data_IF_099648221918
#
_entry.id   IF_099648221918
#
_cell.length_a   1.000
_cell.length_b   1.000
_cell.length_c   1.000
_cell.angle_alpha   90.00
_cell.angle_beta   90.00
_cell.angle_gamma   90.00
#
_symmetry.space_group_name_H-M   'P 1'
#
loop_
_entity.id
_entity.type
_entity.pdbx_description
1 polymer ?
#
# COMPACT_ATOMS: atom_id res chain seq x y z
N UNK A 1 -13.52 6.17 7.51
CA UNK A 1 -11.45 6.17 7.09
C UNK A 1 -11.47 5.68 5.85
N UNK A 2 -10.58 6.58 5.59
CA UNK A 2 -9.57 6.01 4.20
C UNK A 2 -8.51 5.50 4.69
N UNK A 3 -8.15 3.99 3.17
CA UNK A 3 -7.71 3.24 3.34
C UNK A 3 -6.79 3.45 1.99
N UNK A 4 -5.22 3.24 2.25
CA UNK A 4 -4.86 3.30 1.07
C UNK A 4 -3.77 2.94 1.16
N UNK A 5 -2.75 2.80 0.04
CA UNK A 5 -1.48 2.42 -0.24
C UNK A 5 -0.29 3.61 -0.20
N UNK A 6 -1.21 5.12 -0.94
CA UNK A 6 -0.40 5.89 -0.64
C UNK A 6 0.57 6.41 0.61
N UNK A 7 1.14 7.50 0.47
CA UNK A 7 1.87 7.70 1.82
C UNK A 7 0.85 8.83 2.57
N UNK A 8 0.74 9.00 4.02
CA UNK A 8 0.17 9.63 4.49
C UNK A 8 0.18 11.40 3.94
N UNK A 9 1.09 11.96 3.82
CA UNK A 9 1.28 13.20 3.27
C UNK A 9 0.71 13.60 2.02
N UNK A 10 0.38 12.58 1.08
CA UNK A 10 -0.33 12.74 -0.27
C UNK A 10 -1.95 12.67 0.17
N UNK A 11 -2.32 11.67 1.20
CA UNK A 11 -3.29 11.69 1.39
C UNK A 11 -4.17 13.04 2.01
N UNK A 12 -3.34 13.55 2.99
CA UNK A 12 -3.91 14.80 3.68
C UNK A 12 -3.75 15.76 2.46
N UNK A 13 -3.07 15.71 1.58
CA UNK A 13 -2.50 17.01 0.32
C UNK A 13 -4.13 16.48 -0.08
N UNK A 14 -4.93 15.78 -0.40
CA UNK A 14 -6.06 15.52 -1.11
C UNK A 14 -7.19 16.01 0.11
N UNK A 15 -7.24 15.73 0.99
CA UNK A 15 -8.16 16.05 2.10
C UNK A 15 -7.63 17.46 2.73
N UNK A 16 -6.95 18.54 2.11
CA UNK A 16 -6.17 19.48 3.40
C UNK A 16 -7.73 21.00 3.17
N UNK A 17 -8.68 20.66 2.51
CA UNK A 17 -9.80 21.35 2.33
C UNK A 17 -11.26 20.51 2.95
N UNK A 18 -10.94 19.51 3.82
CA UNK A 18 -12.37 18.54 3.68
C UNK A 18 -12.42 19.11 5.17
N UNK A 19 -13.76 19.74 6.01
CA UNK A 19 -14.37 19.79 7.12
C UNK A 19 -15.38 18.22 7.53
N UNK A 20 -14.47 17.60 8.44
CA UNK A 20 -14.92 16.71 8.85
C UNK A 20 -14.17 15.99 9.57
N UNK A 21 -14.70 14.82 10.40
CA UNK A 21 -13.57 13.89 11.16
C UNK A 21 -13.03 12.56 10.17
N UNK A 22 -12.31 11.85 10.23
CA UNK A 22 -12.01 11.26 9.63
C UNK A 22 -10.70 10.72 9.90
N UNK A 23 -10.32 9.48 9.92
CA UNK A 23 -9.34 8.47 10.26
C UNK A 23 -8.11 7.99 8.91
N UNK A 24 -7.22 7.79 8.82
CA UNK A 24 -5.66 7.67 7.56
C UNK A 24 -5.58 6.17 7.99
N UNK A 25 -5.58 4.88 7.40
CA UNK A 25 -4.69 4.34 7.08
C UNK A 25 -3.92 4.58 5.76
N UNK A 26 -2.71 4.69 6.03
CA UNK A 26 -1.42 5.01 4.83
C UNK A 26 -0.54 4.02 4.55
N UNK A 27 -0.05 3.44 3.64
CA UNK A 27 0.79 3.22 3.45
C UNK A 27 1.02 1.26 3.50
N UNK A 28 -0.51 1.06 3.10
CA UNK A 28 -1.36 -0.39 3.23
C UNK A 28 -1.42 -0.61 4.73
N UNK A 29 -1.30 0.23 5.43
CA UNK A 29 -1.80 -0.33 7.13
C UNK A 29 -0.05 0.21 7.78
N UNK A 30 0.62 0.73 7.15
CA UNK A 30 2.18 0.49 8.02
C UNK A 30 2.15 1.87 8.91
N UNK A 31 1.24 2.85 8.14
CA UNK A 31 0.82 4.12 9.47
C UNK A 31 -0.89 4.27 9.18
N UNK A 32 -0.72 4.59 10.78
CA UNK A 32 -2.80 4.99 11.15
C UNK A 32 -2.43 6.61 11.99
N UNK A 33 -3.17 7.43 11.41
CA UNK A 33 -3.44 8.61 11.77
C UNK A 33 -4.86 8.38 12.11
N UNK A 34 -5.13 8.36 13.45
CA UNK A 34 -5.84 8.45 14.56
C UNK A 34 -6.49 10.18 15.34
N UNK A 35 -7.87 10.30 15.04
CA UNK A 35 -7.90 11.94 15.53
C UNK A 35 -6.50 13.18 15.42
N UNK A 36 -6.35 12.94 14.15
CA UNK A 36 -4.86 14.14 13.88
C UNK A 36 -3.45 13.44 13.91
N UNK A 37 -3.46 12.60 14.91
CA UNK A 37 -2.06 11.85 15.26
C UNK A 37 -2.03 10.35 14.42
N UNK A 38 -0.97 10.49 14.11
CA UNK A 38 0.02 10.02 13.61
C UNK A 38 0.11 8.52 14.97
N UNK A 39 -0.40 6.79 14.71
CA UNK A 39 -0.23 6.39 15.72
C UNK A 39 0.11 4.71 15.00
N UNK A 40 0.62 3.84 15.91
CA UNK A 40 0.39 2.53 15.18
C UNK A 40 1.52 2.49 13.95
N UNK A 41 2.58 2.83 14.08
CA UNK A 41 3.49 2.84 12.84
C UNK A 41 4.17 1.78 12.88
N UNK A 42 4.71 0.95 11.57
CA UNK A 42 5.10 -0.32 11.41
C UNK A 42 6.34 -0.26 10.16
N UNK A 43 7.44 -0.55 10.85
CA UNK A 43 8.21 -0.31 9.78
C UNK A 43 8.82 -1.57 9.32
N UNK A 44 9.25 -1.80 7.76
CA UNK A 44 10.05 -2.87 7.63
C UNK A 44 11.17 -3.27 8.16
N UNK A 45 11.57 -4.47 8.56
CA UNK A 45 13.40 -4.54 9.46
C UNK A 45 14.22 -4.49 8.42
N UNK A 46 15.06 -3.75 8.95
CA UNK A 46 16.64 -3.22 8.22
C UNK A 46 17.45 -4.16 6.98
N UNK A 47 17.40 -5.58 7.74
CA UNK A 47 17.73 -6.74 6.95
C UNK A 47 17.22 -6.98 6.23
N UNK A 48 15.64 -6.99 5.97
CA UNK A 48 14.80 -7.65 4.84
C UNK A 48 15.05 -6.56 3.41
N UNK A 49 15.88 -4.94 3.61
CA UNK A 49 16.05 -4.15 2.73
C UNK A 49 17.13 -4.65 1.72
N UNK A 50 18.05 -5.11 2.67
CA UNK A 50 19.15 -5.90 1.18
C UNK A 50 18.84 -7.13 0.79
N UNK A 51 18.17 -7.95 1.58
CA UNK A 51 17.43 -8.79 0.32
C UNK A 51 16.69 -8.90 -0.13
N UNK A 52 15.68 -7.48 -0.10
CA UNK A 52 14.85 -7.28 -1.36
C UNK A 52 15.59 -6.48 -2.39
N UNK A 53 16.83 -5.69 -2.18
CA UNK A 53 17.66 -5.30 -3.05
C UNK A 53 17.77 -6.34 -3.75
N UNK A 54 19.05 -7.67 -3.36
CA UNK A 54 19.53 -8.30 -3.89
C UNK A 54 18.21 -9.57 -4.67
N UNK A 55 17.20 -9.11 -4.41
CA UNK A 55 15.99 -10.40 -4.86
C UNK A 55 15.69 -9.56 -6.97
N UNK A 56 15.59 -8.06 -6.43
CA UNK A 56 15.92 -7.18 -7.21
C UNK A 56 16.57 -6.98 -8.16
N UNK A 57 17.69 -7.12 -8.28
CA UNK A 57 19.10 -7.21 -8.76
C UNK A 57 18.94 -8.55 -10.12
N UNK A 58 18.31 -9.29 -9.56
CA UNK A 58 17.66 -10.75 -10.60
C UNK A 58 16.85 -10.51 -11.53
N UNK A 59 16.14 -9.25 -11.71
CA UNK A 59 14.82 -8.75 -12.61
C UNK A 59 15.04 -7.65 -12.83
N UNK A 60 16.41 -6.76 -13.27
CA UNK A 60 16.80 -5.71 -13.38
C UNK A 60 16.14 -5.32 -14.58
N UNK A 61 16.09 -6.22 -15.61
CA UNK A 61 15.82 -6.42 -17.30
C UNK A 61 14.12 -6.06 -17.21
N UNK A 62 13.58 -6.05 -16.15
CA UNK A 62 11.80 -6.17 -16.06
C UNK A 62 11.37 -4.51 -15.13
N UNK A 63 12.45 -3.64 -15.01
CA UNK A 63 12.06 -2.92 -13.98
C UNK A 63 11.65 -1.69 -14.95
N UNK A 64 10.14 -0.94 -14.66
CA UNK A 64 9.66 -0.32 -15.39
C UNK A 64 9.76 0.92 -14.37
N UNK A 65 9.19 0.95 -13.19
CA UNK A 65 10.02 2.00 -11.86
C UNK A 65 10.66 0.98 -11.04
N UNK A 66 11.84 1.90 -10.76
CA UNK A 66 12.83 1.37 -9.44
C UNK A 66 11.94 1.28 -7.95
N UNK A 67 13.08 0.25 -7.77
CA UNK A 67 13.10 0.03 -6.54
C UNK A 67 13.14 1.03 -5.30
N UNK A 68 12.05 1.63 -4.62
CA UNK A 68 12.52 2.48 -3.63
C UNK A 68 12.09 2.14 -2.30
N UNK A 69 12.22 2.85 -1.74
CA UNK A 69 11.85 2.24 0.14
C UNK A 69 11.79 4.06 0.94
N UNK A 70 10.37 3.41 1.27
CA UNK A 70 10.02 5.10 1.06
C UNK A 70 9.73 4.85 3.01
N UNK A 71 10.45 5.74 3.11
CA UNK A 71 10.39 6.06 4.48
C UNK A 71 9.16 7.16 4.71
N UNK A 72 9.18 7.81 6.17
CA UNK A 72 8.08 8.60 6.51
C UNK A 72 7.93 9.79 5.89
N UNK A 73 9.43 10.10 5.80
CA UNK A 73 9.55 12.11 4.89
C UNK A 73 10.19 11.65 3.41
N UNK A 74 11.10 10.81 3.60
CA UNK A 74 11.52 10.35 2.34
C UNK A 74 12.04 9.47 1.59
N UNK A 75 11.85 9.06 0.15
CA UNK A 75 11.82 8.44 -0.38
C UNK A 75 12.85 8.03 -1.31
N UNK A 76 13.93 6.97 -0.93
CA UNK A 76 15.05 6.54 -0.89
C UNK A 76 15.45 5.61 -2.35
N UNK A 77 16.07 5.67 -3.56
CA UNK A 77 16.86 4.46 -4.37
C UNK A 77 18.07 4.46 -4.64
N UNK A 78 18.60 3.23 -5.07
CA UNK A 78 20.25 3.26 -5.07
C UNK A 78 20.36 3.95 -6.27
N UNK A 79 21.25 4.68 -6.05
CA UNK A 79 21.69 5.23 -7.86
C UNK A 79 22.42 4.17 -8.85
N UNK A 80 22.75 2.91 -8.44
CA UNK A 80 22.95 2.13 -9.20
C UNK A 80 21.67 1.62 -9.97
N UNK A 81 20.39 1.82 -9.58
CA UNK A 81 19.31 1.35 -10.33
C UNK A 81 18.94 2.76 -10.93
N UNK A 82 19.24 3.90 -10.47
CA UNK A 82 18.74 4.87 -11.12
C UNK A 82 19.49 5.15 -12.31
N UNK A 83 21.15 4.91 -12.60
CA UNK A 83 21.34 4.79 -13.66
C UNK A 83 21.04 3.61 -14.76
N UNK A 84 19.86 2.92 -14.82
CA UNK A 84 19.42 1.97 -16.07
C UNK A 84 18.48 2.82 -16.89
N UNK A 85 18.80 2.88 -18.01
CA UNK A 85 18.07 3.45 -19.29
C UNK A 85 17.09 5.04 -18.52
N UNK A 86 15.62 4.99 -18.39
CA UNK A 86 14.89 6.14 -17.82
C UNK A 86 14.67 5.85 -16.48
N UNK A 87 15.25 5.01 -15.89
CA UNK A 87 14.74 4.59 -14.56
C UNK A 87 14.80 6.13 -13.50
N UNK A 88 15.20 6.60 -13.44
CA UNK A 88 15.74 7.84 -12.76
C UNK A 88 14.57 8.95 -12.70
N UNK A 89 14.23 9.21 -14.18
CA UNK A 89 13.82 9.96 -14.65
C UNK A 89 11.63 9.24 -14.02
N UNK A 90 11.62 8.58 -14.59
CA UNK A 90 10.25 7.50 -13.87
C UNK A 90 9.69 7.63 -12.73
N UNK A 91 10.73 6.96 -12.38
CA UNK A 91 10.82 7.32 -10.80
C UNK A 91 10.31 8.52 -9.96
N UNK A 92 11.26 9.24 -10.47
CA UNK A 92 11.02 10.83 -9.91
C UNK A 92 9.58 11.65 -10.17
N UNK A 93 8.86 11.23 -11.01
CA UNK A 93 7.52 11.23 -11.87
C UNK A 93 6.67 10.74 -10.52
N UNK A 94 7.44 9.47 -10.12
CA UNK A 94 6.12 8.33 -9.38
C UNK A 94 6.46 8.83 -7.82
N UNK A 95 7.69 9.15 -7.57
CA UNK A 95 7.68 9.22 -5.88
C UNK A 95 7.96 10.69 -5.45
N UNK A 96 7.67 10.99 -4.67
CA UNK A 96 7.94 12.64 -3.86
C UNK A 96 9.22 12.19 -3.29
N UNK A 97 10.03 13.36 -2.77
CA UNK A 97 11.05 13.54 -2.19
C UNK A 97 12.39 12.52 -2.27
N UNK A 98 12.44 12.19 -3.52
CA UNK A 98 13.62 11.23 -4.29
C UNK A 98 14.77 11.27 -4.13
N UNK A 99 16.08 10.50 -3.10
CA UNK A 99 16.66 10.65 -2.82
C UNK A 99 17.82 9.80 -2.84
N UNK A 100 18.85 9.66 -3.59
CA UNK A 100 19.60 8.68 -4.08
C UNK A 100 20.80 8.52 -3.19
N UNK A 101 20.96 7.17 -3.11
CA UNK A 101 22.00 6.43 -2.04
C UNK A 101 22.88 5.62 -2.98
N UNK A 102 24.35 5.42 -2.30
CA UNK A 102 24.72 4.77 -2.66
C UNK A 102 24.80 3.60 -2.65
N UNK A 103 24.14 2.77 -1.41
CA UNK A 103 23.78 1.57 -0.47
C UNK A 103 22.91 1.74 0.45
N UNK A 104 22.37 0.58 0.76
CA UNK A 104 21.52 0.39 1.71
C UNK A 104 21.59 1.05 2.97
N UNK A 105 22.89 0.46 3.17
CA UNK A 105 23.27 0.88 4.40
C UNK A 105 23.24 3.07 4.65
N UNK A 106 23.03 3.56 3.65
CA UNK A 106 22.78 4.99 3.72
C UNK A 106 21.46 5.42 3.53
N UNK A 107 20.34 4.28 3.96
CA UNK A 107 19.21 4.65 4.25
C UNK A 107 19.23 5.20 5.51
N UNK A 108 19.06 6.13 6.05
CA UNK A 108 18.96 7.04 7.46
C UNK A 108 17.81 6.76 8.30
N UNK A 109 16.43 6.56 7.24
CA UNK A 109 15.44 6.24 8.45
C UNK A 109 14.80 5.35 8.26
N UNK A 110 13.89 4.85 9.49
CA UNK A 110 13.24 3.70 8.95
C UNK A 110 12.10 3.65 7.88
N UNK A 111 12.26 2.39 7.24
CA UNK A 111 11.20 2.39 6.17
C UNK A 111 9.86 1.84 6.36
N UNK A 112 8.83 2.72 5.61
CA UNK A 112 7.70 1.89 6.06
C UNK A 112 7.40 0.73 5.23
N UNK A 113 7.43 0.96 3.82
CA UNK A 113 7.13 0.17 2.33
C UNK A 113 8.67 0.56 1.41
N UNK A 114 8.75 -0.56 0.90
CA UNK A 114 9.23 -0.99 -0.70
C UNK A 114 8.30 -1.07 -1.35
N UNK A 115 8.72 -0.26 -2.88
CA UNK A 115 7.69 -0.23 -4.09
C UNK A 115 8.52 -0.10 -5.14
N UNK A 116 8.17 -1.32 -5.92
CA UNK A 116 8.91 -1.68 -7.39
C UNK A 116 7.50 -1.77 -8.73
N UNK A 117 7.84 -1.07 -9.99
CA UNK A 117 6.88 -2.05 -10.91
C UNK A 117 7.69 -2.53 -11.84
N UNK A 118 6.74 -4.06 -12.40
CA UNK A 118 8.18 -4.79 -13.26
C UNK A 118 6.94 -4.49 -14.51
N UNK A 119 7.48 -4.48 -15.77
CA UNK A 119 6.75 -4.40 -16.69
C UNK A 119 6.96 -6.25 -17.08
N UNK A 120 7.38 -7.08 -16.33
CA UNK A 120 6.75 -8.47 -16.62
C UNK A 120 7.35 -9.42 -15.58
N UNK A 121 7.26 -10.80 -15.08
CA UNK A 121 7.69 -11.58 -14.11
C UNK A 121 6.94 -10.87 -12.63
N UNK A 122 6.25 -10.31 -12.88
CA UNK A 122 5.47 -9.62 -11.11
C UNK A 122 5.75 -10.95 -10.24
N UNK A 123 4.62 -11.89 -10.70
CA UNK A 123 4.39 -13.29 -10.47
C UNK A 123 5.84 -13.93 -9.23
N UNK A 124 6.87 -14.15 -10.64
CA UNK A 124 7.86 -14.70 -9.75
C UNK A 124 8.41 -13.90 -8.63
N UNK A 125 8.40 -12.63 -9.09
CA UNK A 125 9.41 -11.36 -8.00
C UNK A 125 9.06 -12.07 -6.66
N UNK A 126 7.25 -11.13 -6.88
CA UNK A 126 6.57 -11.65 -5.08
C UNK A 126 6.87 -13.02 -4.82
N UNK A 127 7.10 -14.07 -5.61
CA UNK A 127 7.05 -15.73 -5.20
C UNK A 127 8.77 -15.73 -4.66
N UNK A 128 9.63 -15.42 -5.40
CA UNK A 128 10.84 -15.41 -4.90
C UNK A 128 11.11 -14.53 -3.52
N UNK A 129 10.24 -13.26 -3.25
CA UNK A 129 10.25 -12.55 -2.01
C UNK A 129 9.76 -13.08 -1.00
N UNK A 130 8.42 -13.86 -1.15
CA UNK A 130 7.76 -14.59 -0.20
C UNK A 130 8.66 -15.69 0.18
N UNK A 131 9.12 -16.28 -1.00
CA UNK A 131 9.85 -17.90 -0.32
C UNK A 131 10.77 -17.76 0.76
N UNK A 132 11.73 -15.97 -0.01
CA UNK A 132 12.81 -16.07 1.12
C UNK A 132 12.52 -15.59 2.42
N UNK A 133 11.79 -14.42 2.35
CA UNK A 133 10.86 -13.32 3.32
C UNK A 133 9.91 -13.15 3.78
N UNK A 134 8.75 -14.30 3.90
CA UNK A 134 7.49 -14.27 3.96
C UNK A 134 7.06 -14.24 5.24
N UNK A 135 8.01 -14.67 6.34
CA UNK A 135 7.83 -14.74 7.83
C UNK A 135 8.30 -13.34 8.07
N UNK A 136 8.70 -12.47 7.48
CA UNK A 136 8.91 -11.03 7.69
C UNK A 136 8.36 -9.81 6.83
N UNK A 137 8.25 -10.38 5.91
CA UNK A 137 7.47 -9.36 4.97
C UNK A 137 6.10 -9.51 4.40
N UNK A 138 4.77 -8.99 4.32
CA UNK A 138 3.58 -8.79 3.56
C UNK A 138 4.53 -8.34 1.89
N UNK A 139 4.08 -9.09 1.05
CA UNK A 139 3.75 -8.65 -0.40
C UNK A 139 2.52 -9.05 -1.16
N UNK A 140 2.01 -7.08 -1.69
CA UNK A 140 0.90 -7.28 -2.36
C UNK A 140 1.07 -6.43 -3.55
N UNK A 141 -0.15 -6.05 -4.08
CA UNK A 141 -0.06 -5.38 -5.12
C UNK A 141 -0.76 -4.13 -4.88
N UNK A 142 -0.36 -2.99 -5.64
CA UNK A 142 -1.34 -2.05 -5.15
C UNK A 142 -1.73 -1.25 -6.97
N UNK A 143 -2.45 0.02 -6.91
CA UNK A 143 -2.56 0.68 -8.49
C UNK A 143 -1.72 0.43 -9.17
N UNK A 144 -1.84 0.37 -10.44
CA UNK A 144 -0.92 0.76 -11.21
C UNK A 144 0.04 -0.13 -11.55
N UNK A 145 -0.03 -1.86 -11.19
CA UNK A 145 0.94 -2.54 -11.25
C UNK A 145 2.05 -2.28 -10.24
N UNK A 146 1.87 -1.42 -8.79
CA UNK A 146 2.98 -1.08 -8.17
C UNK A 146 2.92 -2.55 -6.91
N UNK A 147 4.36 -3.50 -7.16
CA UNK A 147 4.34 -4.25 -6.07
C UNK A 147 5.02 -3.47 -4.64
N UNK A 148 4.09 -3.80 -3.60
CA UNK A 148 4.22 -3.44 -2.26
C UNK A 148 5.16 -4.27 -1.55
N UNK A 149 5.79 -3.97 -1.06
CA UNK A 149 6.44 -4.63 0.43
C UNK A 149 6.37 -3.92 1.63
N UNK A 150 6.34 -4.55 2.53
CA UNK A 150 5.68 -3.86 4.16
C UNK A 150 6.29 -5.36 5.20
N UNK A 151 6.23 -4.69 6.15
CA UNK A 151 6.09 -5.86 7.43
C UNK A 151 5.33 -6.68 7.19
N UNK A 152 5.56 -7.83 7.61
CA UNK A 152 4.72 -8.92 7.62
C UNK A 152 3.21 -8.85 8.41
N UNK A 153 3.26 -8.00 9.69
CA UNK A 153 1.51 -7.45 9.90
C UNK A 153 1.35 -6.41 9.38
N UNK A 154 1.58 -5.93 8.46
CA UNK A 154 1.19 -4.49 8.13
C UNK A 154 -0.09 -4.70 6.51
N UNK A 155 -1.27 -4.80 6.72
CA UNK A 155 -2.51 -4.89 5.86
C UNK A 155 -3.23 -4.06 6.34
N UNK A 156 -4.08 -3.17 5.43
CA UNK A 156 -5.36 -2.90 5.34
C UNK A 156 -6.46 -3.06 6.63
N UNK A 157 -6.61 -4.58 6.89
CA UNK A 157 -7.29 -4.94 7.71
C UNK A 157 -6.65 -4.82 9.32
N UNK A 158 -5.38 -5.28 9.71
CA UNK A 158 -5.15 -5.40 10.76
C UNK A 158 -5.18 -3.47 11.11
N UNK A 159 -4.83 -2.61 10.13
CA UNK A 159 -4.70 -1.10 10.48
C UNK A 159 -6.17 -0.81 10.90
N UNK A 160 -7.34 -1.05 10.55
CA UNK A 160 -8.78 -1.23 10.48
C UNK A 160 -9.03 -1.61 11.78
N UNK A 161 -8.72 -2.81 12.56
CA UNK A 161 -8.65 -3.23 13.62
C UNK A 161 -8.16 -2.61 14.42
N UNK A 162 -7.23 -1.91 14.29
CA UNK A 162 -6.36 -0.96 15.55
C UNK A 162 -7.77 0.22 15.49
N UNK A 163 -7.88 0.82 14.82
CA UNK A 163 -8.70 2.25 14.42
C UNK A 163 -10.14 1.71 15.43
N UNK A 164 -10.66 0.15 14.70
CA UNK A 164 -12.27 -0.09 15.38
C UNK A 164 -11.79 -0.37 16.83
N UNK A 165 -10.66 -1.02 17.39
CA UNK A 165 -10.57 -1.29 18.52
C UNK A 165 -10.34 0.13 19.75
N UNK A 166 -10.14 0.99 18.84
CA UNK A 166 -9.76 2.24 19.51
C UNK A 166 -11.13 3.06 19.92
N UNK A 167 -12.32 2.87 18.60
CA UNK A 167 -13.51 4.14 18.48
C UNK A 167 -14.26 2.59 19.27
N UNK A 168 -13.84 1.47 19.78
CA UNK A 168 -15.10 0.66 20.76
C UNK A 168 -16.31 0.00 19.20
N UNK A 169 -15.66 0.14 17.86
CA UNK A 169 -16.50 -0.44 16.97
C UNK A 169 -16.47 -1.96 16.50
N UNK A 170 -17.43 -2.60 16.39
CA UNK A 170 -17.07 -4.07 16.42
C UNK A 170 -17.21 -4.41 14.67
N UNK A 171 -16.47 -5.50 14.21
CA UNK A 171 -15.78 -5.60 12.67
C UNK A 171 -17.37 -5.65 11.92
N UNK A 172 -18.77 -6.12 12.42
CA UNK A 172 -19.70 -6.59 11.69
C UNK A 172 -20.41 -5.02 11.65
N UNK A 173 -20.51 -4.61 12.31
CA UNK A 173 -20.59 -2.89 11.91
C UNK A 173 -20.53 -2.05 10.88
N UNK A 174 -18.96 -2.57 10.74
CA UNK A 174 -18.02 -2.00 9.34
C UNK A 174 -18.47 -2.24 8.05
N UNK A 175 -18.93 -0.89 7.44
CA UNK A 175 -19.07 -1.51 5.96
C UNK A 175 -17.61 -0.71 4.91
N UNK A 176 -17.21 -1.45 4.15
CA UNK A 176 -15.75 -1.25 3.60
C UNK A 176 -15.49 -1.48 2.09
N UNK A 177 -15.54 -0.53 1.20
CA UNK A 177 -14.91 -0.89 0.36
C UNK A 177 -13.36 -1.16 -0.64
N UNK A 178 -13.26 -1.72 -1.55
CA UNK A 178 -12.11 -2.14 -2.21
C UNK A 178 -11.85 -2.37 -3.49
N UNK A 179 -10.80 -2.74 -4.20
CA UNK A 179 -11.14 -2.57 -5.68
C UNK A 179 -9.62 -3.38 -5.80
N UNK A 180 -8.56 -3.11 -5.24
CA UNK A 180 -7.35 -3.90 -5.07
C UNK A 180 -7.23 -4.86 -4.55
N UNK A 181 -6.39 -5.84 -4.92
CA UNK A 181 -5.71 -7.27 -4.25
C UNK A 181 -5.19 -6.70 -2.24
N UNK A 182 -4.64 -5.61 -2.41
CA UNK A 182 -4.22 -5.05 -1.13
C UNK A 182 -5.55 -4.56 -0.03
N UNK A 183 -6.80 -4.39 -0.66
CA UNK A 183 -8.28 -4.81 0.11
C UNK A 183 -8.55 -5.50 0.32
N UNK A 184 -8.32 -7.17 0.05
CA UNK A 184 -8.78 -8.15 0.60
C UNK A 184 -8.79 -8.65 1.85
N UNK A 185 -7.84 -8.94 2.72
CA UNK A 185 -7.95 -9.02 3.62
C UNK A 185 -8.96 -7.74 5.19
N UNK A 186 -8.64 -6.92 4.10
CA UNK A 186 -9.82 -5.88 4.94
C UNK A 186 -11.24 -6.22 4.77
N UNK A 187 -11.52 -6.44 2.93
CA UNK A 187 -13.04 -6.71 2.72
C UNK A 187 -13.37 -8.25 4.08
N UNK A 188 -12.33 -8.95 3.78
CA UNK A 188 -12.70 -9.96 4.72
C UNK A 188 -12.72 -10.22 5.69
N UNK A 189 -12.39 -9.35 6.87
CA UNK A 189 -12.54 -8.43 8.05
C UNK A 189 -13.54 -7.95 8.63
N UNK A 190 -14.38 -7.14 7.62
CA UNK A 190 -15.48 -6.31 7.77
C UNK A 190 -16.99 -7.24 7.89
N UNK A 191 -18.24 -6.81 8.56
CA UNK A 191 -19.06 -7.23 8.22
C UNK A 191 -20.30 -6.98 6.79
N UNK A 192 -19.79 -6.34 6.11
CA UNK A 192 -20.60 -5.02 5.02
C UNK A 192 -19.36 -4.99 3.81
N UNK A 193 -18.63 -6.09 3.54
CA UNK A 193 -17.51 -6.07 2.19
C UNK A 193 -17.92 -5.61 0.74
N UNK A 194 -17.66 -4.33 0.59
CA UNK A 194 -18.23 -4.05 -0.96
C UNK A 194 -17.30 -4.31 -2.15
N UNK A 195 -17.04 -4.83 -2.70
CA UNK A 195 -16.08 -5.06 -3.95
C UNK A 195 -16.58 -3.99 -4.78
N UNK A 196 -15.83 -2.78 -5.51
CA UNK A 196 -16.42 -1.91 -6.65
C UNK A 196 -16.12 -2.59 -7.77
N UNK A 197 -16.85 -2.10 -8.39
CA UNK A 197 -17.25 -2.72 -10.17
C UNK A 197 -16.14 -2.96 -11.10
N UNK A 198 -15.64 -2.01 -10.63
CA UNK A 198 -13.71 -1.88 -11.49
C UNK A 198 -13.01 -2.78 -10.57
N UNK A 199 -12.91 -3.38 -9.38
CA UNK A 199 -12.16 -4.31 -8.66
C UNK A 199 -11.58 -5.17 -9.79
N UNK A 200 -10.34 -5.63 -8.95
CA UNK A 200 -9.70 -6.95 -9.57
C UNK A 200 -10.86 -8.06 -9.46
N UNK A 201 -10.64 -9.09 -10.87
CA UNK A 201 -10.85 -10.12 -10.83
C UNK A 201 -10.99 -11.14 -9.93
N UNK A 202 -10.15 -11.09 -8.63
CA UNK A 202 -9.92 -12.39 -8.35
C UNK A 202 -10.86 -11.36 -6.54
N UNK A 203 -11.66 -10.24 -6.66
CA UNK A 203 -12.20 -10.11 -5.40
C UNK A 203 -13.55 -10.18 -5.70
N UNK A 204 -13.84 -10.68 -7.37
CA UNK A 204 -15.26 -11.25 -7.57
C UNK A 204 -15.56 -13.22 -7.19
N UNK A 205 -14.56 -13.61 -6.65
CA UNK A 205 -14.62 -15.16 -6.87
C UNK A 205 -14.86 -15.34 -5.07
N UNK A 206 -15.02 -14.08 -4.00
CA UNK A 206 -15.18 -13.90 -2.82
C UNK A 206 -16.98 -13.08 -2.74
N UNK A 207 -17.48 -14.06 -1.78
CA UNK A 207 -18.65 -13.23 -1.37
C UNK A 207 -19.13 -11.98 -1.01
N UNK A 208 -18.42 -11.13 -1.74
CA UNK A 208 -18.91 -9.72 -1.21
C UNK A 208 -19.84 -8.75 -2.40
N UNK A 209 -20.71 -7.85 -1.52
CA UNK A 209 -21.67 -7.18 -2.41
C UNK A 209 -20.54 -6.53 -3.06
N UNK A 210 -21.20 -6.30 -4.54
CA UNK A 210 -21.15 -5.43 -5.58
C UNK A 210 -21.12 -4.05 -5.51
N UNK A 211 -20.43 -2.81 -5.23
CA UNK A 211 -20.98 -1.24 -5.48
C UNK A 211 -21.85 -1.25 -6.83
N UNK A 212 -22.75 -0.19 -6.72
CA UNK A 212 -24.15 0.12 -7.91
C UNK A 212 -22.90 0.80 -8.86
N UNK A 213 -22.04 1.34 -8.98
CA UNK A 213 -21.05 2.07 -9.58
C UNK A 213 -19.44 2.13 -9.30
N UNK A 214 -18.86 2.38 -10.49
CA UNK A 214 -17.58 2.27 -10.11
C UNK A 214 -17.25 3.82 -9.08
N UNK A 215 -15.70 3.60 -9.32
CA UNK A 215 -14.92 4.71 -8.55
C UNK A 215 -14.91 5.66 -9.32
N UNK A 216 -15.22 5.99 -10.53
CA UNK A 216 -14.92 7.45 -11.38
C UNK A 216 -16.63 8.00 -11.65
N UNK A 217 -17.76 6.96 -10.64
CA UNK A 217 -19.39 7.31 -10.91
C UNK A 217 -19.95 7.50 -9.73
N UNK A 218 -19.09 7.92 -8.83
CA UNK A 218 -19.30 7.63 -7.21
C UNK A 218 -20.10 6.72 -6.90
N UNK A 219 -19.53 5.23 -6.97
CA UNK A 219 -19.59 4.23 -7.02
C UNK A 219 -20.15 4.04 -5.43
N UNK A 220 -19.03 4.27 -4.68
CA UNK A 220 -19.46 4.04 -2.69
C UNK A 220 -19.97 5.27 -2.38
N UNK A 221 -20.27 6.29 -2.70
CA UNK A 221 -21.46 7.05 -2.33
C UNK A 221 -22.73 6.51 -2.34
N UNK A 222 -23.43 6.29 -3.66
CA UNK A 222 -24.25 5.76 -4.13
C UNK A 222 -24.87 4.52 -3.92
N UNK A 223 -24.03 3.21 -3.49
CA UNK A 223 -24.03 2.59 -2.74
C UNK A 223 -24.35 2.54 -1.29
N UNK A 224 -23.68 3.28 -0.12
CA UNK A 224 -23.84 3.68 0.68
C UNK A 224 -25.66 4.24 0.75
N UNK A 225 -25.69 5.24 -0.45
CA UNK A 225 -27.20 5.96 -0.02
C UNK A 225 -28.35 5.13 -0.56
N UNK A 226 -27.90 3.35 -1.31
CA UNK A 226 -29.07 2.50 -1.16
C UNK A 226 -29.41 1.86 -0.51
N UNK A 227 -28.38 1.54 1.25
CA UNK A 227 -28.39 0.50 1.89
C UNK A 227 -28.70 1.49 3.60
N UNK A 228 -28.22 3.00 3.28
CA UNK A 228 -29.50 3.43 4.44
C UNK A 228 -31.11 3.61 4.40
#
# INVERSE_FOLDING_TARGET
>A
IVATGNHLQKVLEYFKNFEGEYQIIANNGAEVMLDGEVQNVKFLPKEALKTIFSVTEKYLDDVAVGLAFNGQSTTYMLKSQAAIGDTFKISSEYFENLTLVDSIDDVVEPILKSTIVLSHNEVAYMNDLKSILGKVVHVTTSGYGAIDIVNADVNKANALKYIADALHVDAKDIMAFGDGLNDMEMLEYVGHPVAMTNSDPELFKHDFDISVADNQHDGVLKTILENV
#
